data_IF_453421006213
#
_entry.id   IF_453421006213
#
_cell.length_a   1.000
_cell.length_b   1.000
_cell.length_c   1.000
_cell.angle_alpha   90.00
_cell.angle_beta   90.00
_cell.angle_gamma   90.00
#
_symmetry.space_group_name_H-M   'P 1'
#
loop_
_entity.id
_entity.type
_entity.pdbx_description
1 polymer ?
#
# COMPACT_ATOMS: atom_id res chain seq x y z
N UNK A 1 -21.23 -0.62 -4.61
CA UNK A 1 -20.05 -0.95 -3.83
C UNK A 1 -19.65 -2.41 -4.02
N UNK A 2 -20.06 -2.98 -5.15
CA UNK A 2 -19.80 -4.39 -5.44
C UNK A 2 -18.31 -4.63 -5.70
N UNK A 3 -17.66 -3.64 -6.30
CA UNK A 3 -16.22 -3.71 -6.53
C UNK A 3 -15.45 -3.67 -5.22
N UNK A 4 -15.94 -2.88 -4.27
CA UNK A 4 -15.37 -2.83 -2.94
C UNK A 4 -15.48 -4.18 -2.24
N UNK A 5 -16.61 -4.86 -2.46
CA UNK A 5 -16.80 -6.21 -1.95
C UNK A 5 -15.77 -7.17 -2.55
N UNK A 6 -15.50 -7.01 -3.83
CA UNK A 6 -14.50 -7.83 -4.52
C UNK A 6 -13.12 -7.60 -3.94
N UNK A 7 -12.81 -6.35 -3.62
CA UNK A 7 -11.52 -6.00 -3.02
C UNK A 7 -11.35 -6.66 -1.65
N UNK A 8 -12.42 -6.65 -0.87
CA UNK A 8 -12.42 -7.31 0.44
C UNK A 8 -12.25 -8.82 0.29
N UNK A 9 -12.95 -9.39 -0.68
CA UNK A 9 -12.83 -10.82 -0.97
C UNK A 9 -11.40 -11.19 -1.33
N UNK A 10 -10.74 -10.33 -2.10
CA UNK A 10 -9.35 -10.54 -2.46
C UNK A 10 -8.44 -10.50 -1.24
N UNK A 11 -8.73 -9.56 -0.33
CA UNK A 11 -7.97 -9.44 0.91
C UNK A 11 -8.09 -10.69 1.75
N UNK A 12 -9.27 -11.29 1.75
CA UNK A 12 -9.50 -12.56 2.43
C UNK A 12 -8.67 -13.68 1.81
N UNK A 13 -8.56 -13.65 0.49
CA UNK A 13 -7.74 -14.62 -0.24
C UNK A 13 -6.26 -14.38 0.02
N UNK A 14 -5.88 -13.11 0.18
CA UNK A 14 -4.51 -12.76 0.50
C UNK A 14 -4.14 -13.20 1.92
N UNK A 15 -5.12 -13.16 2.82
CA UNK A 15 -4.93 -13.66 4.17
C UNK A 15 -4.82 -12.51 5.17
N UNK A 16 -5.57 -11.45 4.91
CA UNK A 16 -5.63 -10.31 5.83
C UNK A 16 -6.69 -10.53 6.90
N UNK A 17 -6.42 -10.07 8.12
CA UNK A 17 -7.36 -10.21 9.23
C UNK A 17 -8.49 -9.21 9.11
N UNK A 18 -9.50 -9.38 9.97
CA UNK A 18 -10.64 -8.47 9.98
C UNK A 18 -10.19 -7.02 10.16
N UNK A 19 -9.27 -6.80 11.10
CA UNK A 19 -8.77 -5.46 11.37
C UNK A 19 -7.97 -4.92 10.20
N UNK A 20 -7.18 -5.79 9.58
CA UNK A 20 -6.39 -5.42 8.41
C UNK A 20 -7.30 -4.98 7.26
N UNK A 21 -8.35 -5.75 7.02
CA UNK A 21 -9.32 -5.41 5.99
C UNK A 21 -10.05 -4.11 6.32
N UNK A 22 -10.40 -3.94 7.59
CA UNK A 22 -11.08 -2.74 8.05
C UNK A 22 -10.24 -1.50 7.78
N UNK A 23 -8.93 -1.61 7.98
CA UNK A 23 -8.01 -0.53 7.71
C UNK A 23 -7.98 -0.17 6.23
N UNK A 24 -7.84 -1.20 5.39
CA UNK A 24 -7.77 -1.01 3.95
C UNK A 24 -9.10 -0.50 3.39
N UNK A 25 -10.18 -1.19 3.76
CA UNK A 25 -11.52 -0.78 3.34
C UNK A 25 -11.86 0.61 3.86
N UNK A 26 -11.40 0.92 5.06
CA UNK A 26 -11.58 2.25 5.63
C UNK A 26 -11.03 3.33 4.71
N UNK A 27 -9.82 3.12 4.22
CA UNK A 27 -9.20 4.06 3.29
C UNK A 27 -9.94 4.10 1.97
N UNK A 28 -10.43 2.94 1.53
CA UNK A 28 -11.25 2.87 0.32
C UNK A 28 -12.51 3.70 0.47
N UNK A 29 -13.14 3.62 1.64
CA UNK A 29 -14.35 4.40 1.91
C UNK A 29 -14.04 5.89 2.01
N UNK A 30 -12.78 6.21 2.28
CA UNK A 30 -12.33 7.59 2.30
C UNK A 30 -12.03 8.09 0.89
N UNK A 31 -12.08 7.18 -0.08
CA UNK A 31 -11.89 7.55 -1.47
C UNK A 31 -10.67 6.86 -2.06
N UNK A 32 -9.82 6.32 -1.19
CA UNK A 32 -8.56 5.71 -1.61
C UNK A 32 -8.77 4.26 -2.05
N UNK A 33 -9.32 4.08 -3.24
CA UNK A 33 -9.58 2.76 -3.78
C UNK A 33 -8.29 1.94 -3.88
N UNK A 34 -8.36 0.68 -3.49
CA UNK A 34 -7.20 -0.20 -3.55
C UNK A 34 -6.81 -0.51 -4.98
N UNK A 35 -5.58 -0.17 -5.35
CA UNK A 35 -5.11 -0.33 -6.72
C UNK A 35 -4.22 -1.55 -6.86
N UNK A 36 -3.21 -1.64 -6.00
CA UNK A 36 -2.21 -2.70 -6.08
C UNK A 36 -1.78 -3.16 -4.71
N UNK A 37 -1.47 -4.45 -4.58
CA UNK A 37 -1.09 -5.03 -3.30
C UNK A 37 -0.15 -6.22 -3.48
N UNK A 38 1.06 -6.10 -2.96
CA UNK A 38 2.07 -7.14 -3.09
C UNK A 38 2.99 -7.17 -1.89
N UNK A 39 3.25 -8.37 -1.38
CA UNK A 39 4.12 -8.54 -0.21
C UNK A 39 5.58 -8.66 -0.63
N UNK A 40 6.42 -7.79 -0.08
CA UNK A 40 7.85 -7.86 -0.32
C UNK A 40 8.59 -8.35 0.93
N UNK A 41 8.93 -9.63 0.96
CA UNK A 41 9.51 -10.25 2.14
C UNK A 41 8.60 -10.09 3.35
N UNK A 42 9.08 -9.38 4.36
CA UNK A 42 8.37 -9.25 5.62
C UNK A 42 7.58 -7.95 5.68
N UNK A 43 7.54 -7.24 4.56
CA UNK A 43 6.80 -5.98 4.47
C UNK A 43 5.78 -6.01 3.34
N UNK A 44 4.51 -5.83 3.69
CA UNK A 44 3.43 -5.84 2.70
C UNK A 44 3.18 -4.45 2.14
N UNK A 45 3.22 -4.35 0.82
CA UNK A 45 3.03 -3.06 0.15
C UNK A 45 1.60 -2.91 -0.34
N UNK A 46 0.86 -1.97 0.26
CA UNK A 46 -0.54 -1.76 -0.09
C UNK A 46 -0.74 -0.38 -0.72
N UNK A 47 -1.07 -0.36 -2.00
CA UNK A 47 -1.15 0.88 -2.75
C UNK A 47 -2.59 1.28 -3.02
N UNK A 48 -2.98 2.45 -2.55
CA UNK A 48 -4.33 2.95 -2.75
C UNK A 48 -4.32 4.32 -3.40
N UNK A 49 -5.37 4.62 -4.17
CA UNK A 49 -5.41 5.84 -4.97
C UNK A 49 -6.75 6.54 -4.84
N UNK A 50 -6.71 7.83 -4.47
CA UNK A 50 -7.89 8.68 -4.52
C UNK A 50 -7.70 9.81 -5.53
N UNK A 51 -8.37 9.69 -6.67
CA UNK A 51 -8.19 10.64 -7.76
C UNK A 51 -6.75 10.66 -8.26
N UNK A 52 -6.03 11.72 -7.90
CA UNK A 52 -4.64 11.87 -8.32
C UNK A 52 -3.69 11.71 -7.14
N UNK A 53 -4.25 11.41 -5.97
CA UNK A 53 -3.45 11.24 -4.77
C UNK A 53 -3.29 9.77 -4.41
N UNK A 54 -2.04 9.31 -4.39
CA UNK A 54 -1.75 7.91 -4.11
C UNK A 54 -1.03 7.75 -2.77
N UNK A 55 -1.48 6.78 -1.99
CA UNK A 55 -0.85 6.48 -0.70
C UNK A 55 -0.37 5.03 -0.64
N UNK A 56 0.70 4.80 0.09
CA UNK A 56 1.24 3.46 0.27
C UNK A 56 1.28 3.06 1.74
N UNK A 57 0.52 2.03 2.08
CA UNK A 57 0.58 1.45 3.42
C UNK A 57 1.55 0.28 3.48
N UNK A 58 2.62 0.44 4.25
CA UNK A 58 3.62 -0.61 4.41
C UNK A 58 3.45 -1.33 5.73
N UNK A 59 3.11 -2.62 5.66
CA UNK A 59 2.88 -3.41 6.87
C UNK A 59 4.04 -4.37 7.12
N UNK A 60 5.00 -3.92 7.92
CA UNK A 60 6.18 -4.72 8.22
C UNK A 60 6.13 -5.26 9.64
N UNK A 61 5.51 -6.43 9.81
CA UNK A 61 5.34 -7.01 11.13
C UNK A 61 4.35 -6.22 11.96
N UNK A 62 4.85 -5.56 13.02
CA UNK A 62 4.01 -4.73 13.86
C UNK A 62 4.13 -3.26 13.47
N UNK A 63 4.97 -2.98 12.48
CA UNK A 63 5.20 -1.61 12.03
C UNK A 63 4.38 -1.29 10.79
N UNK A 64 3.43 -0.37 10.94
CA UNK A 64 2.62 0.09 9.81
C UNK A 64 2.82 1.58 9.57
N UNK A 65 3.13 1.94 8.34
CA UNK A 65 3.35 3.34 7.98
C UNK A 65 2.69 3.67 6.65
N UNK A 66 2.15 4.88 6.54
CA UNK A 66 1.48 5.32 5.33
C UNK A 66 2.24 6.47 4.67
N UNK A 67 2.61 6.29 3.41
CA UNK A 67 3.31 7.32 2.66
C UNK A 67 2.44 7.89 1.54
N UNK A 68 2.13 9.18 1.65
CA UNK A 68 1.49 9.90 0.55
C UNK A 68 2.50 10.27 -0.53
N UNK A 69 2.12 10.07 -1.79
CA UNK A 69 3.02 10.33 -2.91
C UNK A 69 2.72 11.67 -3.56
N UNK A 70 1.75 12.39 -3.01
CA UNK A 70 1.31 13.65 -3.59
C UNK A 70 2.40 14.71 -3.50
N UNK A 71 3.07 14.97 -4.61
CA UNK A 71 4.11 15.99 -4.66
C UNK A 71 5.46 15.40 -4.29
N UNK A 72 5.54 14.07 -4.26
CA UNK A 72 6.78 13.38 -3.89
C UNK A 72 7.49 12.85 -5.13
N UNK A 73 8.80 13.12 -5.21
CA UNK A 73 9.63 12.55 -6.26
C UNK A 73 10.09 11.14 -5.91
N UNK A 74 10.55 10.40 -6.90
CA UNK A 74 10.96 9.01 -6.70
C UNK A 74 12.12 8.92 -5.70
N UNK A 75 12.98 9.92 -5.71
CA UNK A 75 14.09 9.99 -4.75
C UNK A 75 13.58 10.23 -3.33
N UNK A 76 12.62 11.16 -3.21
CA UNK A 76 12.00 11.43 -1.92
C UNK A 76 11.19 10.24 -1.43
N UNK A 77 10.50 9.57 -2.35
CA UNK A 77 9.75 8.37 -2.03
C UNK A 77 10.67 7.27 -1.50
N UNK A 78 11.81 7.08 -2.17
CA UNK A 78 12.82 6.14 -1.70
C UNK A 78 13.20 6.41 -0.26
N UNK A 79 13.47 7.67 0.05
CA UNK A 79 13.90 8.06 1.39
C UNK A 79 12.83 7.71 2.42
N UNK A 80 11.57 7.92 2.07
CA UNK A 80 10.46 7.71 2.99
C UNK A 80 10.13 6.23 3.12
N UNK A 81 10.31 5.49 2.03
CA UNK A 81 10.14 4.03 2.06
C UNK A 81 11.27 3.36 2.83
N UNK A 82 12.43 4.00 2.84
CA UNK A 82 13.54 3.55 3.67
C UNK A 82 13.22 3.74 5.16
N UNK A 83 12.56 4.84 5.47
CA UNK A 83 12.07 5.08 6.83
C UNK A 83 11.01 4.04 7.21
N UNK A 84 10.18 3.67 6.25
CA UNK A 84 9.20 2.62 6.45
C UNK A 84 9.87 1.29 6.77
N UNK A 85 11.02 1.05 6.15
CA UNK A 85 11.86 -0.10 6.48
C UNK A 85 12.07 -1.00 5.28
N UNK A 86 12.15 -0.39 4.10
CA UNK A 86 12.44 -1.13 2.87
C UNK A 86 13.88 -0.91 2.42
N UNK A 87 14.47 -1.92 1.81
CA UNK A 87 15.82 -1.82 1.28
C UNK A 87 15.83 -1.39 -0.17
N UNK A 88 17.01 -1.35 -0.78
CA UNK A 88 17.17 -0.83 -2.13
C UNK A 88 16.26 -1.56 -3.10
N UNK A 89 16.32 -2.90 -3.07
CA UNK A 89 15.58 -3.71 -4.02
C UNK A 89 14.08 -3.63 -3.78
N UNK A 90 13.69 -3.65 -2.51
CA UNK A 90 12.27 -3.58 -2.13
C UNK A 90 11.65 -2.27 -2.58
N UNK A 91 12.38 -1.17 -2.36
CA UNK A 91 11.92 0.15 -2.78
C UNK A 91 11.79 0.22 -4.30
N UNK A 92 12.78 -0.30 -5.01
CA UNK A 92 12.74 -0.37 -6.46
C UNK A 92 11.47 -1.04 -6.94
N UNK A 93 11.15 -2.19 -6.33
CA UNK A 93 9.96 -2.94 -6.71
C UNK A 93 8.69 -2.12 -6.52
N UNK A 94 8.64 -1.38 -5.41
CA UNK A 94 7.51 -0.50 -5.14
C UNK A 94 7.40 0.60 -6.20
N UNK A 95 8.53 1.20 -6.54
CA UNK A 95 8.56 2.25 -7.55
C UNK A 95 8.14 1.72 -8.92
N UNK A 96 8.54 0.49 -9.22
CA UNK A 96 8.15 -0.16 -10.47
C UNK A 96 6.65 -0.39 -10.53
N UNK A 97 6.07 -0.77 -9.40
CA UNK A 97 4.62 -0.93 -9.29
C UNK A 97 3.90 0.40 -9.53
N UNK A 98 4.49 1.48 -9.03
CA UNK A 98 3.94 2.81 -9.23
C UNK A 98 4.05 3.23 -10.69
N UNK A 99 5.15 2.85 -11.33
CA UNK A 99 5.34 3.13 -12.74
C UNK A 99 4.34 2.37 -13.60
N UNK A 100 4.03 1.15 -13.20
CA UNK A 100 3.00 0.35 -13.86
C UNK A 100 1.63 0.99 -13.70
N UNK A 101 1.34 1.47 -12.50
CA UNK A 101 0.09 2.18 -12.24
C UNK A 101 -1.10 1.22 -12.26
#
# INVERSE_FOLDING_TARGET
DERKKELVAQLKEEGFSERDIAEILGKISQGYSLIELERLNNAIIIILRKETEIIILVAKGEKKRILSLRGMSKKEIKKKLREAGLDEKEIEKVLRLLEKEGSHHWGSHHHHHH
#
